data_IF_782048480023
#
_entry.id   IF_782048480023
#
_cell.length_a   1.000
_cell.length_b   1.000
_cell.length_c   1.000
_cell.angle_alpha   90.00
_cell.angle_beta   90.00
_cell.angle_gamma   90.00
#
_symmetry.space_group_name_H-M   'P 1'
#
loop_
_entity.id
_entity.type
_entity.pdbx_description
1 polymer ?
#
# COMPACT_ATOMS: atom_id res chain seq x y z
N UNK A 1 6.16 -12.63 -31.40
CA UNK A 1 5.77 -12.42 -29.53
C UNK A 1 5.30 -10.74 -29.51
N UNK A 2 4.43 -10.85 -29.27
CA UNK A 2 3.98 -8.87 -28.87
C UNK A 2 4.71 -7.75 -28.16
N UNK A 3 5.40 -6.96 -28.57
CA UNK A 3 6.63 -6.12 -27.85
C UNK A 3 5.97 -5.31 -26.96
N UNK A 4 5.01 -5.27 -26.12
CA UNK A 4 4.09 -4.37 -25.37
C UNK A 4 4.54 -4.41 -24.04
N UNK A 5 5.04 -6.06 -24.07
CA UNK A 5 5.24 -5.95 -22.27
C UNK A 5 6.44 -5.94 -21.97
N UNK A 6 7.39 -5.16 -22.52
CA UNK A 6 8.86 -4.72 -21.80
C UNK A 6 7.85 -3.02 -21.39
N UNK A 7 7.58 -2.25 -21.90
CA UNK A 7 6.84 -1.03 -21.34
C UNK A 7 6.07 -0.66 -19.99
N UNK A 8 5.40 -1.62 -20.22
CA UNK A 8 4.14 -1.92 -18.87
C UNK A 8 5.02 -2.31 -17.68
N UNK A 9 6.13 -3.35 -17.63
CA UNK A 9 6.92 -3.60 -16.96
C UNK A 9 7.48 -2.55 -15.31
N UNK A 10 8.58 -1.70 -16.28
CA UNK A 10 8.97 -0.38 -15.41
C UNK A 10 7.73 0.10 -14.99
N UNK A 11 6.93 1.01 -15.60
CA UNK A 11 5.81 1.52 -15.41
C UNK A 11 4.94 0.97 -13.90
N UNK A 12 4.62 -0.31 -14.27
CA UNK A 12 3.74 -0.88 -12.81
C UNK A 12 4.63 -1.07 -11.97
N UNK A 13 6.03 -1.22 -11.90
CA UNK A 13 6.74 -0.96 -11.05
C UNK A 13 7.06 0.15 -10.38
N UNK A 14 7.23 1.38 -10.77
CA UNK A 14 7.08 3.03 -10.45
C UNK A 14 5.45 2.91 -9.46
N UNK A 15 4.60 2.63 -10.01
CA UNK A 15 3.71 2.68 -9.45
C UNK A 15 2.99 1.75 -8.49
N UNK A 16 3.73 0.44 -8.57
CA UNK A 16 3.50 -0.15 -7.15
C UNK A 16 4.80 0.32 -5.94
N UNK A 17 5.82 0.60 -6.51
CA UNK A 17 6.89 1.37 -5.06
C UNK A 17 6.43 2.42 -4.80
N UNK A 18 5.36 3.37 -5.63
CA UNK A 18 4.96 5.05 -5.26
C UNK A 18 3.43 4.72 -4.20
N UNK A 19 2.76 3.63 -4.32
CA UNK A 19 1.94 3.03 -4.08
C UNK A 19 2.25 2.22 -2.35
N UNK A 20 3.35 1.86 -2.27
CA UNK A 20 4.06 1.39 -1.43
C UNK A 20 5.01 2.14 -0.55
N UNK A 21 5.53 3.57 -0.73
CA UNK A 21 5.65 4.58 0.02
C UNK A 21 4.44 5.55 0.70
N UNK A 22 3.48 5.20 0.08
CA UNK A 22 2.09 5.52 0.13
C UNK A 22 1.61 5.31 1.70
N UNK A 23 1.55 3.65 1.27
CA UNK A 23 0.88 2.90 2.24
C UNK A 23 2.04 2.71 3.47
N UNK A 24 3.02 2.93 3.32
CA UNK A 24 3.81 2.86 4.75
C UNK A 24 3.83 4.80 5.54
N UNK A 25 3.46 5.74 4.57
CA UNK A 25 3.60 6.93 5.27
C UNK A 25 1.78 7.11 5.67
N UNK A 26 1.09 6.37 5.09
CA UNK A 26 -0.75 6.75 6.42
C UNK A 26 -0.34 5.63 7.31
N UNK A 27 0.37 4.30 6.95
CA UNK A 27 0.99 3.81 8.22
C UNK A 27 1.21 4.01 9.51
N UNK A 28 2.60 4.98 8.88
CA UNK A 28 3.18 5.49 9.90
C UNK A 28 1.75 6.36 10.77
N UNK A 29 1.28 7.41 9.97
CA UNK A 29 -0.08 8.54 10.43
C UNK A 29 -1.04 7.38 11.16
N UNK A 30 -1.87 6.45 10.98
CA UNK A 30 -2.14 5.37 11.63
C UNK A 30 -1.81 5.27 12.97
N UNK A 31 -0.88 4.84 13.33
CA UNK A 31 0.18 4.29 14.05
C UNK A 31 0.28 5.34 15.35
N UNK A 32 0.84 6.47 14.57
CA UNK A 32 0.88 7.96 15.99
C UNK A 32 -0.79 8.43 16.30
N UNK A 33 -1.73 8.27 15.64
CA UNK A 33 -3.15 8.65 15.95
C UNK A 33 -3.63 7.43 17.03
N UNK A 34 -3.10 6.25 16.81
CA UNK A 34 -3.52 4.81 17.91
C UNK A 34 -2.71 5.41 18.63
N UNK A 35 -1.85 6.56 19.49
CA UNK A 35 -1.44 6.63 20.70
C UNK A 35 -0.44 5.97 21.25
N UNK A 36 0.40 5.75 19.91
CA UNK A 36 1.73 4.91 20.45
C UNK A 36 2.63 6.00 19.58
N UNK A 37 3.56 6.30 21.32
CA UNK A 37 4.33 7.55 20.67
C UNK A 37 5.40 6.98 20.12
N UNK A 38 6.04 5.96 19.74
CA UNK A 38 6.93 5.38 19.28
C UNK A 38 6.80 5.06 17.81
N UNK A 39 7.76 4.55 16.87
CA UNK A 39 7.86 3.91 15.45
C UNK A 39 7.06 2.31 16.06
N UNK A 40 6.20 1.53 14.86
CA UNK A 40 5.50 0.57 14.81
C UNK A 40 6.84 -0.57 14.95
N UNK A 41 6.14 -1.49 15.79
CA UNK A 41 7.41 -2.49 15.96
C UNK A 41 7.82 -3.20 14.91
N UNK A 42 9.22 -3.16 14.61
CA UNK A 42 9.85 -3.97 13.80
C UNK A 42 9.74 -5.30 13.33
N UNK A 43 9.35 -6.26 12.26
CA UNK A 43 8.95 -7.18 12.03
C UNK A 43 10.15 -8.28 13.17
N UNK A 44 10.66 -7.96 12.84
CA UNK A 44 12.34 -8.45 13.20
C UNK A 44 12.92 -8.12 14.76
N UNK A 45 11.93 -7.77 15.58
CA UNK A 45 12.42 -7.00 16.81
C UNK A 45 12.23 -7.97 17.80
N UNK A 46 13.17 -8.74 17.90
CA UNK A 46 13.79 -9.85 18.65
C UNK A 46 13.22 -10.01 20.72
N UNK A 47 12.94 -8.93 20.95
CA UNK A 47 12.56 -8.35 22.61
C UNK A 47 10.83 -8.37 22.79
N UNK A 48 10.65 -8.23 21.61
CA UNK A 48 9.05 -8.43 21.35
C UNK A 48 8.38 -9.77 21.46
N UNK A 49 7.04 -9.61 21.95
CA UNK A 49 6.19 -10.62 22.06
C UNK A 49 5.74 -10.71 20.73
N UNK A 50 5.92 -12.06 20.03
CA UNK A 50 5.12 -13.30 18.83
C UNK A 50 3.00 -12.29 18.47
N UNK A 51 2.71 -12.05 19.52
CA UNK A 51 1.18 -11.54 19.65
C UNK A 51 1.52 -10.10 19.23
N UNK A 52 2.22 -9.30 19.91
CA UNK A 52 2.58 -7.95 18.99
C UNK A 52 2.55 -7.71 17.72
N UNK A 53 3.94 -8.27 17.46
CA UNK A 53 4.31 -8.43 16.01
C UNK A 53 3.23 -8.52 14.90
N UNK A 54 2.51 -9.55 15.43
CA UNK A 54 1.11 -10.32 14.70
C UNK A 54 0.10 -9.57 14.73
N UNK A 55 -0.13 -8.74 15.51
CA UNK A 55 -0.82 -7.41 15.24
C UNK A 55 -0.79 -6.29 15.13
N UNK A 56 0.46 -6.02 15.09
CA UNK A 56 1.21 -4.74 14.02
C UNK A 56 0.82 -5.27 12.79
N UNK A 57 1.54 -6.50 12.25
CA UNK A 57 1.83 -6.88 10.90
C UNK A 57 0.16 -7.12 10.54
N UNK A 58 -0.96 -6.94 11.10
CA UNK A 58 -1.93 -7.57 11.00
C UNK A 58 -2.85 -5.87 10.25
N UNK A 59 -2.40 -5.14 11.42
CA UNK A 59 -2.87 -3.21 11.27
C UNK A 59 -2.23 -3.04 10.31
N UNK A 60 -0.90 -3.09 9.80
CA UNK A 60 -0.06 -3.09 8.66
C UNK A 60 -0.95 -3.16 6.93
N UNK A 61 -1.23 -4.53 7.60
CA UNK A 61 -2.05 -4.98 6.54
C UNK A 61 -3.03 -4.36 6.12
N UNK A 62 -3.63 -4.28 7.31
CA UNK A 62 -5.35 -3.67 7.02
C UNK A 62 -5.08 -2.18 6.54
N UNK A 63 -4.12 -1.16 6.68
CA UNK A 63 -3.90 0.00 5.97
C UNK A 63 -3.41 -0.12 4.63
N UNK A 64 -2.46 -1.47 4.49
CA UNK A 64 -1.87 -1.42 3.54
C UNK A 64 -3.39 -1.53 1.94
N UNK A 65 -4.33 -2.31 2.45
CA UNK A 65 -5.47 -3.34 1.94
C UNK A 65 -6.58 -1.47 1.71
N UNK A 66 -6.80 -1.20 2.73
CA UNK A 66 -7.55 0.30 2.48
C UNK A 66 -6.68 0.94 1.25
N UNK A 67 -5.15 1.69 1.63
CA UNK A 67 -4.64 2.32 0.46
C UNK A 67 -5.08 2.03 -0.80
N UNK A 68 -4.56 0.74 -1.17
CA UNK A 68 -4.95 0.06 -2.12
C UNK A 68 -5.91 -0.03 -2.53
N UNK A 69 -7.39 -0.41 -2.24
CA UNK A 69 -8.43 -0.21 -2.90
C UNK A 69 -8.76 1.30 -3.20
N UNK A 70 -8.17 2.32 -2.14
CA UNK A 70 -8.31 3.54 -2.51
C UNK A 70 -7.51 4.30 -4.26
N UNK A 71 -6.47 3.79 -4.10
CA UNK A 71 -6.04 4.04 -5.27
C UNK A 71 -6.30 3.16 -6.24
N UNK A 72 -6.60 1.68 -6.24
CA UNK A 72 -7.53 1.04 -6.90
C UNK A 72 -9.01 1.93 -7.76
N UNK A 73 -9.63 2.34 -6.87
CA UNK A 73 -10.81 2.76 -7.39
C UNK A 73 -10.72 4.36 -7.65
N UNK A 74 -9.09 4.79 -7.06
CA UNK A 74 -8.98 6.25 -8.10
C UNK A 74 -9.23 5.98 -9.18
N UNK A 75 -8.01 5.26 -9.73
CA UNK A 75 -7.07 4.99 -11.10
C UNK A 75 -8.36 4.32 -11.78
N UNK A 76 -8.94 3.77 -11.37
CA UNK A 76 -10.52 3.22 -12.29
C UNK A 76 -11.13 4.16 -12.83
N UNK A 77 -11.42 4.91 -11.62
CA UNK A 77 -12.26 6.45 -11.70
C UNK A 77 -11.70 7.25 -12.70
N UNK A 78 -10.29 7.61 -12.86
CA UNK A 78 -9.13 8.74 -13.89
C UNK A 78 -9.50 7.93 -15.28
N UNK A 79 -9.22 6.71 -15.44
CA UNK A 79 -9.21 5.98 -16.42
C UNK A 79 -10.27 6.06 -16.91
N UNK A 80 -11.87 6.49 -16.16
CA UNK A 80 -13.09 6.38 -16.86
C UNK A 80 -13.32 7.89 -17.44
N UNK A 81 -12.95 8.81 -16.50
CA UNK A 81 -13.11 10.12 -16.87
C UNK A 81 -11.98 10.26 -18.37
N UNK A 82 -10.82 9.70 -18.81
CA UNK A 82 -9.98 10.25 -19.81
C UNK A 82 -10.23 9.05 -20.78
N UNK A 83 -10.97 8.03 -20.74
CA UNK A 83 -11.21 7.17 -22.15
C UNK A 83 -13.21 6.84 -22.27
N UNK A 84 -13.71 7.57 -20.75
CA UNK A 84 -15.05 7.43 -21.13
C UNK A 84 -15.32 5.71 -20.39
N UNK A 85 -14.40 4.88 -21.04
CA UNK A 85 -14.88 3.66 -20.55
C UNK A 85 -14.49 3.24 -18.62
N UNK A 86 -14.95 2.39 -18.57
CA UNK A 86 -14.48 1.46 -16.95
C UNK A 86 -14.08 0.36 -17.57
N UNK A 87 -12.72 0.28 -16.78
CA UNK A 87 -11.67 -0.49 -16.97
C UNK A 87 -12.29 -1.95 -15.61
N UNK A 88 -12.10 -2.76 -16.69
CA UNK A 88 -12.27 -4.46 -16.27
C UNK A 88 -11.15 -5.01 -15.83
#
# INVERSE_FOLDING_TARGET
MKPSRLVFKPLSLAVSAGTGVLAGAAFKKAWQILGHEDDAPDATDEHRRWREILIAAALHGAIFAVVKAAVDRGGATAVRRITGTWPA
#
